data_IF_000917926005
#
_entry.id   IF_000917926005
#
_cell.length_a   1.000
_cell.length_b   1.000
_cell.length_c   1.000
_cell.angle_alpha   90.00
_cell.angle_beta   90.00
_cell.angle_gamma   90.00
#
_symmetry.space_group_name_H-M   'P 1'
#
loop_
_entity.id
_entity.type
_entity.pdbx_description
1 polymer ?
#
# COMPACT_ATOMS: atom_id res chain seq x y z
N UNK A 1 -1.34 9.78 -12.08
CA UNK A 1 -1.57 9.24 -11.39
C UNK A 1 -0.41 9.50 -9.98
N UNK A 2 -0.47 8.87 -8.81
CA UNK A 2 -0.22 9.80 -7.81
C UNK A 2 1.10 9.31 -7.19
N UNK A 3 1.78 8.33 -7.45
CA UNK A 3 3.19 7.82 -7.27
C UNK A 3 4.01 8.76 -7.79
N UNK A 4 4.08 9.58 -8.40
CA UNK A 4 5.07 11.11 -8.85
C UNK A 4 5.02 11.57 -7.18
N UNK A 5 4.22 11.81 -6.38
CA UNK A 5 3.95 12.50 -5.38
C UNK A 5 4.60 11.97 -3.90
N UNK A 6 4.54 10.57 -4.13
CA UNK A 6 5.75 9.73 -3.18
C UNK A 6 7.30 9.87 -3.50
N UNK A 7 7.97 10.84 -2.80
CA UNK A 7 9.27 11.46 -3.55
C UNK A 7 10.20 10.91 -1.90
N UNK A 8 11.43 11.16 -1.55
CA UNK A 8 12.02 11.05 -0.48
C UNK A 8 11.88 12.99 -0.13
N UNK A 9 11.37 13.05 0.98
CA UNK A 9 11.30 14.42 1.57
C UNK A 9 9.79 14.90 1.61
N UNK A 10 9.03 14.28 0.90
CA UNK A 10 7.49 14.76 0.67
C UNK A 10 6.77 14.61 2.01
N UNK A 11 6.17 15.49 2.82
CA UNK A 11 5.45 15.74 4.06
C UNK A 11 3.79 15.12 3.75
N UNK A 12 3.19 14.47 4.05
CA UNK A 12 2.07 14.42 4.04
C UNK A 12 1.30 14.15 5.67
N UNK A 13 -0.18 14.52 5.90
CA UNK A 13 -0.51 14.83 7.09
C UNK A 13 -1.97 13.64 6.56
N UNK A 14 -2.18 12.55 7.67
CA UNK A 14 -3.03 11.42 7.50
C UNK A 14 -3.01 10.32 8.25
N UNK A 15 -4.32 9.50 8.74
CA UNK A 15 -4.76 9.47 10.07
C UNK A 15 -4.72 7.65 8.58
N UNK A 16 -3.77 6.46 9.61
CA UNK A 16 -4.05 5.21 9.34
C UNK A 16 -5.43 5.07 9.40
N UNK A 17 -6.37 4.27 8.29
CA UNK A 17 -7.25 3.74 8.70
C UNK A 17 -7.46 2.63 9.38
N UNK A 18 -8.73 2.40 10.67
CA UNK A 18 -8.91 1.80 11.36
C UNK A 18 -9.16 0.40 10.52
N UNK A 19 -8.35 -0.71 11.58
CA UNK A 19 -8.20 -2.46 10.64
C UNK A 19 -10.07 -2.67 11.02
N UNK A 20 -10.52 -3.39 9.44
CA UNK A 20 -11.93 -4.03 9.72
C UNK A 20 -11.79 -5.04 10.70
N UNK A 21 -12.29 -4.93 11.64
CA UNK A 21 -12.33 -6.40 12.45
C UNK A 21 -13.83 -7.03 12.11
N UNK A 22 -13.73 -8.20 12.32
CA UNK A 22 -14.63 -9.26 11.65
C UNK A 22 -14.43 -10.94 11.81
N UNK A 23 -15.10 -11.59 11.12
CA UNK A 23 -14.53 -12.66 11.41
C UNK A 23 -13.52 -13.30 10.34
N UNK A 24 -12.59 -14.42 11.40
CA UNK A 24 -11.27 -14.72 10.48
C UNK A 24 -11.63 -16.11 9.27
N UNK A 25 -12.67 -15.58 8.80
CA UNK A 25 -13.56 -16.41 7.73
C UNK A 25 -12.76 -16.92 6.47
N UNK A 26 -11.73 -16.43 5.79
CA UNK A 26 -11.31 -15.85 4.41
C UNK A 26 -11.90 -15.69 3.64
N UNK A 27 -12.99 -15.04 3.94
CA UNK A 27 -14.03 -14.66 3.01
C UNK A 27 -13.28 -13.75 2.00
N UNK A 28 -13.40 -13.17 0.76
CA UNK A 28 -13.58 -11.53 0.02
C UNK A 28 -15.21 -10.60 0.76
N UNK A 29 -14.13 -9.82 1.13
CA UNK A 29 -15.49 -8.83 1.72
C UNK A 29 -15.02 -7.23 1.24
N UNK A 30 -16.04 -6.52 0.77
CA UNK A 30 -15.63 -5.61 -0.02
C UNK A 30 -15.16 -4.13 1.23
N UNK A 31 -14.59 -3.40 0.99
CA UNK A 31 -13.88 -2.38 1.64
C UNK A 31 -14.72 -1.20 2.25
N UNK A 32 -14.78 -0.73 4.24
CA UNK A 32 -15.68 0.00 4.18
C UNK A 32 -15.17 1.44 3.54
N UNK A 33 -14.26 1.78 2.96
CA UNK A 33 -13.74 2.66 2.00
C UNK A 33 -13.70 3.90 3.30
N UNK A 34 -12.56 4.08 4.08
CA UNK A 34 -11.55 4.81 4.85
C UNK A 34 -11.97 6.49 4.35
N UNK A 35 -12.21 7.53 4.82
CA UNK A 35 -12.50 8.58 4.51
C UNK A 35 -11.24 9.52 5.27
N UNK A 36 -10.22 9.13 5.37
CA UNK A 36 -9.27 9.34 6.18
C UNK A 36 -8.28 10.24 4.83
N UNK A 37 -8.30 11.17 5.05
CA UNK A 37 -7.26 12.39 3.61
C UNK A 37 -6.39 11.95 4.46
N UNK A 38 -5.69 11.85 2.84
CA UNK A 38 -3.94 12.51 2.82
C UNK A 38 -3.95 13.68 2.15
N UNK A 39 -3.23 14.34 2.47
CA UNK A 39 -3.15 15.71 2.89
C UNK A 39 -1.21 15.92 3.01
N UNK A 40 -1.07 16.59 1.14
CA UNK A 40 0.23 17.45 1.24
C UNK A 40 0.83 18.40 2.33
N UNK A 41 1.41 18.08 3.20
CA UNK A 41 2.10 19.63 4.25
C UNK A 41 3.46 19.96 3.84
N UNK A 42 3.89 19.77 2.61
CA UNK A 42 5.20 20.47 2.68
C UNK A 42 6.76 19.93 2.48
N UNK A 43 7.57 20.38 2.07
CA UNK A 43 9.08 19.47 2.72
C UNK A 43 9.58 19.02 3.74
N UNK A 44 10.46 18.49 4.03
CA UNK A 44 11.31 17.58 5.29
C UNK A 44 12.44 18.41 5.09
N UNK A 45 13.35 18.22 5.78
CA UNK A 45 14.77 18.49 6.54
C UNK A 45 15.55 17.28 5.79
N UNK A 46 14.77 16.22 5.30
CA UNK A 46 15.92 15.39 4.52
C UNK A 46 14.98 15.13 3.09
N UNK A 47 15.42 15.76 2.16
CA UNK A 47 14.93 15.90 0.52
C UNK A 47 15.57 15.20 -0.39
N UNK A 48 14.64 14.40 -1.47
CA UNK A 48 15.61 14.14 -3.06
C UNK A 48 16.15 15.64 -3.54
N UNK A 49 17.43 15.34 -3.49
CA UNK A 49 18.15 16.33 -4.36
C UNK A 49 17.38 17.01 -5.60
N UNK A 50 16.69 16.35 -6.51
CA UNK A 50 15.40 16.83 -7.26
C UNK A 50 14.72 17.64 -6.78
N UNK A 51 14.15 17.55 -6.15
CA UNK A 51 13.39 18.65 -5.33
C UNK A 51 13.80 20.00 -4.76
N UNK A 52 15.18 19.97 -4.67
CA UNK A 52 15.59 21.18 -4.55
C UNK A 52 15.76 21.77 -5.41
N UNK A 53 15.99 21.42 -6.60
CA UNK A 53 16.46 22.16 -8.36
C UNK A 53 14.78 22.24 -8.65
N UNK A 54 14.03 21.56 -8.58
CA UNK A 54 12.49 21.53 -9.26
C UNK A 54 11.38 21.74 -7.78
N UNK A 55 10.94 22.74 -8.10
CA UNK A 55 9.76 23.17 -7.04
C UNK A 55 8.74 22.25 -7.23
N UNK A 56 8.28 21.29 -6.09
CA UNK A 56 7.27 20.76 -5.54
C UNK A 56 5.47 21.12 -6.35
N UNK A 57 5.69 22.67 -6.58
CA UNK A 57 4.34 22.45 -7.79
C UNK A 57 4.31 21.80 -9.12
N UNK A 58 5.76 21.89 -9.60
CA UNK A 58 5.87 21.28 -11.23
C UNK A 58 5.28 19.86 -11.15
N UNK A 59 5.38 19.21 -9.87
CA UNK A 59 4.73 17.91 -9.71
C UNK A 59 3.17 18.11 -9.68
N UNK A 60 2.55 19.23 -9.50
CA UNK A 60 1.20 19.21 -8.90
C UNK A 60 0.42 19.57 -7.48
N UNK A 61 2.00 19.68 -6.94
CA UNK A 61 1.65 19.64 -5.26
C UNK A 61 1.69 21.04 -4.67
N UNK A 62 0.80 21.53 -3.66
CA UNK A 62 0.35 22.77 -3.27
C UNK A 62 0.15 22.63 -2.47
N UNK A 63 0.82 23.34 -1.31
CA UNK A 63 0.39 23.17 0.42
C UNK A 63 -1.04 23.16 0.91
N UNK A 64 -1.20 22.18 1.28
CA UNK A 64 -2.35 21.67 1.77
C UNK A 64 -3.34 21.01 1.05
N UNK A 65 -2.63 20.59 0.12
CA UNK A 65 -3.39 19.85 -1.19
C UNK A 65 -3.91 18.17 -0.66
N UNK A 66 -5.43 18.08 -0.91
CA UNK A 66 -5.63 16.81 -0.40
C UNK A 66 -5.14 16.11 -1.81
N UNK A 67 -4.82 15.22 -1.83
CA UNK A 67 -3.88 13.73 -2.64
C UNK A 67 -5.48 12.94 -3.40
N UNK A 68 -5.86 13.07 -3.75
CA UNK A 68 -6.87 12.38 -4.84
C UNK A 68 -6.63 10.84 -4.93
N UNK A 69 -7.04 10.07 -4.07
CA UNK A 69 -7.08 8.63 -4.42
C UNK A 69 -8.33 7.78 -3.34
N UNK A 70 -8.11 6.46 -3.32
CA UNK A 70 -8.99 5.88 -2.49
C UNK A 70 -8.61 4.89 -1.68
N UNK A 71 -8.69 4.33 -0.91
CA UNK A 71 -8.11 3.77 1.05
C UNK A 71 -8.79 2.51 0.39
N UNK A 72 -7.83 1.36 0.48
CA UNK A 72 -8.19 -0.13 1.02
C UNK A 72 -7.44 -0.58 2.50
N UNK A 73 -8.95 -0.66 3.00
CA UNK A 73 -8.69 -1.52 4.24
C UNK A 73 -7.94 -2.73 4.31
N UNK A 74 -7.48 -2.63 5.66
CA UNK A 74 -6.95 -3.92 6.06
C UNK A 74 -7.73 -4.70 7.19
N UNK A 75 -8.53 -5.87 6.47
CA UNK A 75 -9.69 -6.51 7.11
C UNK A 75 -8.60 -7.84 7.33
N UNK A 76 -8.41 -8.36 8.87
CA UNK A 76 -7.82 -9.49 8.99
C UNK A 76 -8.27 -10.79 9.47
N UNK A 77 -7.77 -11.53 8.49
CA UNK A 77 -8.10 -12.89 8.53
C UNK A 77 -9.51 -12.83 6.97
N UNK A 78 -9.17 -11.91 6.40
CA UNK A 78 -10.38 -12.09 5.19
C UNK A 78 -9.43 -11.30 4.10
N UNK A 79 -9.81 -11.62 2.42
CA UNK A 79 -9.93 -10.46 1.67
C UNK A 79 -10.77 -8.98 1.88
N UNK A 80 -9.89 -7.57 1.48
CA UNK A 80 -10.77 -6.56 1.49
C UNK A 80 -10.08 -6.38 -0.05
N UNK A 81 -11.80 -5.90 -0.36
CA UNK A 81 -11.58 -5.25 -1.67
C UNK A 81 -12.30 -4.08 -2.32
N UNK A 82 -11.77 -3.07 -3.04
CA UNK A 82 -12.14 -2.26 -3.34
C UNK A 82 -12.22 -2.22 -4.98
N UNK A 83 -13.77 -1.05 -5.71
CA UNK A 83 -13.16 -1.51 -7.02
C UNK A 83 -12.38 -0.09 -7.79
N UNK A 84 -11.67 -0.10 -8.28
CA UNK A 84 -10.71 0.72 -9.25
C UNK A 84 -12.17 1.75 -10.16
N UNK A 85 -11.85 2.98 -9.37
CA UNK A 85 -12.94 4.16 -10.13
C UNK A 85 -11.74 4.71 -10.90
N UNK A 86 -11.72 6.11 -10.93
CA UNK A 86 -10.99 6.97 -11.42
C UNK A 86 -9.81 7.46 -10.39
N UNK A 87 -9.07 6.64 -9.48
CA UNK A 87 -8.83 6.98 -8.70
C UNK A 87 -7.52 6.16 -8.06
N UNK A 88 -6.36 6.29 -7.86
CA UNK A 88 -5.36 5.17 -7.75
C UNK A 88 -5.84 4.74 -6.12
N UNK A 89 -5.46 3.07 -5.88
CA UNK A 89 -6.27 2.54 -4.41
C UNK A 89 -4.96 2.38 -3.55
N UNK A 90 -4.82 3.52 -2.75
CA UNK A 90 -3.74 3.16 -1.01
C UNK A 90 -4.05 2.53 -0.44
N UNK A 91 -3.34 1.67 0.63
CA UNK A 91 -3.49 0.89 1.59
C UNK A 91 -3.02 1.40 3.26
N UNK A 92 -3.49 1.32 4.23
CA UNK A 92 -2.52 1.64 5.46
C UNK A 92 -1.74 0.81 5.46
N UNK A 93 -0.82 0.85 6.52
CA UNK A 93 0.32 0.12 6.58
C UNK A 93 0.12 -1.51 6.74
N UNK A 94 1.70 -2.00 5.92
CA UNK A 94 1.43 -3.51 6.01
C UNK A 94 2.57 -3.78 6.18
N UNK A 95 2.33 -4.89 6.80
CA UNK A 95 4.02 -6.42 6.88
C UNK A 95 3.31 -7.59 5.94
N UNK A 96 4.09 -7.14 4.75
CA UNK A 96 4.52 -8.13 4.03
C UNK A 96 3.12 -8.73 3.36
N UNK A 97 1.72 -8.29 3.82
CA UNK A 97 0.41 -8.47 2.80
C UNK A 97 0.53 -8.83 1.45
N UNK A 98 -0.08 -9.63 0.78
CA UNK A 98 -0.06 -9.75 -0.77
C UNK A 98 -1.28 -8.39 -1.01
N UNK A 99 -0.90 -7.39 -2.17
CA UNK A 99 -2.34 -6.79 -2.87
C UNK A 99 -2.23 -7.44 -3.93
N UNK A 100 -3.96 -7.74 -4.65
CA UNK A 100 -4.07 -8.49 -5.89
C UNK A 100 -5.22 -7.07 -6.41
N UNK A 101 -5.21 -7.32 -8.12
CA UNK A 101 -5.76 -6.66 -8.47
C UNK A 101 -6.46 -8.11 -9.99
N UNK A 102 -7.73 -7.84 -9.71
CA UNK A 102 -8.43 -8.72 -10.83
C UNK A 102 -9.61 -7.96 -11.36
N UNK A 103 -10.81 -8.89 -12.67
CA UNK A 103 -11.37 -8.12 -12.78
C UNK A 103 -12.54 -9.27 -12.51
N UNK A 104 -13.76 -8.42 -12.27
CA UNK A 104 -14.66 -9.40 -11.65
C UNK A 104 -16.21 -9.07 -12.02
N UNK A 105 -17.30 -9.69 -13.58
CA UNK A 105 -17.95 -9.31 -13.97
C UNK A 105 -17.68 -7.57 -14.77
N UNK A 106 -16.76 -7.46 -14.88
CA UNK A 106 -16.54 -6.24 -16.06
C UNK A 106 -15.70 -5.39 -15.19
N UNK A 107 -16.00 -5.29 -13.55
CA UNK A 107 -14.98 -4.57 -12.88
C UNK A 107 -13.89 -4.93 -12.55
N UNK A 108 -13.02 -4.15 -12.71
CA UNK A 108 -11.68 -4.42 -11.72
C UNK A 108 -11.95 -3.90 -10.52
N UNK A 109 -10.95 -5.00 -9.54
CA UNK A 109 -10.56 -4.51 -8.52
C UNK A 109 -9.12 -4.59 -7.74
N UNK A 110 -9.23 -4.17 -6.43
CA UNK A 110 -7.83 -4.09 -5.81
C UNK A 110 -8.24 -4.78 -4.57
N UNK A 111 -7.50 -5.75 -4.44
CA UNK A 111 -7.81 -6.55 -2.64
C UNK A 111 -6.81 -6.49 -2.22
N UNK A 112 -6.70 -6.21 -0.50
CA UNK A 112 -5.75 -6.79 -0.07
C UNK A 112 -6.08 -8.05 1.04
N UNK A 113 -5.43 -8.90 0.75
CA UNK A 113 -5.11 -10.68 1.24
C UNK A 113 -4.56 -10.07 2.97
N UNK A 114 -5.62 -9.54 3.77
CA UNK A 114 -5.33 -9.71 5.06
C UNK A 114 -4.47 -10.93 5.80
N UNK A 115 -3.68 -11.22 5.99
CA UNK A 115 -3.08 -11.60 6.68
C UNK A 115 -2.30 -11.34 8.52
N UNK A 116 -2.82 -12.14 9.25
CA UNK A 116 -2.07 -11.92 10.68
C UNK A 116 -0.48 -12.50 10.98
N UNK A 117 0.40 -11.52 11.07
CA UNK A 117 1.25 -12.31 11.66
C UNK A 117 1.63 -13.24 12.79
N UNK A 118 0.62 -13.08 13.26
CA UNK A 118 0.63 -14.02 14.85
C UNK A 118 -0.31 -15.40 14.81
N UNK A 119 -0.90 -15.21 13.46
CA UNK A 119 -1.43 -16.81 13.80
C UNK A 119 -1.58 -17.43 11.98
N UNK A 120 -0.99 -18.13 12.22
CA UNK A 120 -0.43 -18.79 10.79
C UNK A 120 -2.17 -19.48 10.04
N UNK A 121 -2.90 -20.48 11.02
CA UNK A 121 -4.19 -21.01 10.68
C UNK A 121 -4.95 -20.07 10.36
N UNK A 122 -5.34 -18.36 10.64
CA UNK A 122 -5.84 -17.74 9.71
C UNK A 122 -5.21 -17.67 8.21
N UNK A 123 -3.83 -17.36 8.36
CA UNK A 123 -3.68 -17.31 7.38
C UNK A 123 -3.34 -18.30 6.39
N UNK A 124 -3.46 -19.65 6.32
CA UNK A 124 -3.28 -20.69 5.46
C UNK A 124 -4.64 -20.42 5.07
N UNK A 125 -6.13 -19.80 5.55
CA UNK A 125 -7.33 -20.01 5.77
C UNK A 125 -7.65 -19.11 4.52
N UNK A 126 -7.18 -17.70 5.00
CA UNK A 126 -7.58 -16.48 3.98
C UNK A 126 -6.88 -16.39 2.56
N UNK A 127 -5.39 -16.98 2.89
CA UNK A 127 -4.99 -17.53 1.12
C UNK A 127 -5.63 -18.38 0.79
N UNK A 128 -5.40 -19.67 0.77
CA UNK A 128 -6.67 -20.73 0.52
C UNK A 128 -7.94 -20.17 -0.50
N UNK A 129 -8.27 -19.40 0.54
CA UNK A 129 -9.67 -19.12 -0.04
C UNK A 129 -9.70 -18.23 -0.80
N UNK A 130 -8.80 -16.97 -1.22
CA UNK A 130 -8.97 -16.37 -2.19
C UNK A 130 -7.98 -17.07 -3.40
N UNK A 131 -7.15 -18.03 -2.89
CA UNK A 131 -6.12 -18.51 -4.59
C UNK A 131 -7.12 -19.61 -5.26
N UNK A 132 -8.00 -20.22 -4.56
CA UNK A 132 -9.66 -20.69 -4.76
C UNK A 132 -10.77 -19.54 -5.98
N UNK A 133 -10.91 -18.60 -5.06
CA UNK A 133 -11.43 -17.59 -5.46
C UNK A 133 -11.08 -16.77 -6.41
N UNK A 134 -10.16 -16.24 -7.00
CA UNK A 134 -9.35 -15.38 -7.70
C UNK A 134 -9.44 -15.74 -9.53
N UNK A 135 -10.00 -14.93 -9.84
CA UNK A 135 -10.14 -15.54 -11.36
C UNK A 135 -8.56 -15.00 -12.06
N UNK A 136 -9.15 -15.94 -13.60
CA UNK A 136 -7.89 -15.93 -14.01
C UNK A 136 -6.63 -14.59 -14.54
N UNK A 137 -7.75 -13.27 -14.43
CA UNK A 137 -7.33 -12.05 -14.76
C UNK A 137 -6.22 -11.45 -13.34
N UNK A 138 -6.19 -12.68 -12.44
CA UNK A 138 -5.71 -12.24 -11.19
C UNK A 138 -3.82 -12.02 -11.14
N UNK A 139 -3.24 -10.75 -10.87
CA UNK A 139 -2.01 -9.94 -10.74
C UNK A 139 -2.01 -9.44 -9.14
N UNK A 140 -0.84 -9.98 -8.85
CA UNK A 140 -0.62 -9.76 -7.22
C UNK A 140 0.52 -9.02 -7.23
N UNK A 141 1.15 -8.47 -6.30
CA UNK A 141 2.51 -7.88 -5.38
C UNK A 141 2.93 -7.94 -4.11
N UNK A 142 3.81 -8.22 -4.09
CA UNK A 142 4.55 -8.40 -2.24
C UNK A 142 4.41 -6.84 -2.11
N UNK A 143 4.53 -5.79 -1.78
CA UNK A 143 5.10 -4.27 -1.93
C UNK A 143 5.91 -4.45 -0.76
N UNK A 144 5.78 -4.98 0.33
CA UNK A 144 7.30 -5.15 1.30
C UNK A 144 8.97 -5.79 0.56
N UNK A 145 8.30 -6.80 -0.55
CA UNK A 145 9.43 -7.43 -1.39
C UNK A 145 10.47 -6.25 -2.19
N UNK A 146 10.08 -5.00 -2.13
CA UNK A 146 11.02 -3.90 -3.02
C UNK A 146 11.55 -3.39 -1.78
N UNK A 147 11.37 -3.36 -0.68
CA UNK A 147 12.42 -3.03 -0.42
C UNK A 147 13.23 -4.32 0.51
N UNK A 148 15.48 -3.97 0.18
CA UNK A 148 15.90 -4.99 1.51
C UNK A 148 15.77 -3.84 3.25
N UNK A 149 16.25 -4.56 3.89
CA UNK A 149 16.32 -4.16 4.89
C UNK A 149 17.53 -3.28 5.33
N UNK A 150 18.75 -2.98 4.44
CA UNK A 150 19.86 -2.35 4.80
C UNK A 150 19.41 -0.91 4.47
N UNK A 151 18.59 -0.95 2.96
CA UNK A 151 18.16 0.52 2.47
C UNK A 151 17.38 0.90 3.36
N UNK A 152 16.27 0.20 3.51
CA UNK A 152 15.20 0.64 4.90
C UNK A 152 16.08 1.36 6.18
N UNK A 153 17.34 0.83 6.40
CA UNK A 153 18.09 1.04 7.47
C UNK A 153 18.75 2.15 7.30
N UNK A 154 19.47 2.13 6.30
CA UNK A 154 20.34 2.93 5.78
C UNK A 154 19.10 4.58 5.27
N UNK A 155 17.88 4.58 4.69
CA UNK A 155 17.38 5.63 4.50
C UNK A 155 16.06 6.67 6.01
N UNK A 156 16.26 5.45 7.24
CA UNK A 156 15.96 5.90 8.38
C UNK A 156 17.10 6.89 9.17
N UNK A 157 18.26 6.60 8.49
CA UNK A 157 19.63 6.89 9.42
C UNK A 157 19.71 8.48 8.63
N UNK A 158 19.16 8.62 7.87
CA UNK A 158 18.96 10.21 7.39
C UNK A 158 18.31 11.13 8.33
N UNK A 159 17.01 10.50 9.05
CA UNK A 159 16.38 11.47 10.01
C UNK A 159 17.33 11.38 11.26
N UNK A 160 16.89 12.30 12.26
CA UNK A 160 17.83 12.99 13.44
C UNK A 160 16.01 13.04 14.29
N UNK A 161 15.75 11.98 15.58
CA UNK A 161 16.16 10.95 15.34
C UNK A 161 16.34 10.03 14.30
N UNK A 162 16.45 8.51 14.14
CA UNK A 162 16.13 7.73 13.11
C UNK A 162 14.90 7.50 13.22
N UNK A 163 14.39 7.35 12.16
CA UNK A 163 12.92 6.85 12.03
C UNK A 163 12.42 5.62 11.71
N UNK A 164 11.51 4.93 12.67
CA UNK A 164 11.02 3.66 11.74
C UNK A 164 10.45 3.99 10.68
N UNK A 165 10.42 2.90 9.38
CA UNK A 165 10.10 2.96 8.02
C UNK A 165 8.45 1.77 8.74
N UNK A 166 7.72 2.73 7.52
CA UNK A 166 6.40 1.68 7.83
C UNK A 166 5.97 2.07 6.16
N UNK A 167 5.56 0.77 5.27
CA UNK A 167 5.16 0.62 4.08
C UNK A 167 3.90 0.60 3.98
N UNK A 168 3.16 1.24 2.91
CA UNK A 168 2.09 1.18 2.09
C UNK A 168 2.39 0.70 0.67
N UNK A 169 1.22 -0.21 0.41
CA UNK A 169 0.63 -0.50 -1.36
C UNK A 169 0.16 0.62 -1.88
N UNK A 170 0.40 0.69 -3.05
CA UNK A 170 0.01 1.63 -4.29
C UNK A 170 -0.49 0.79 -5.40
N UNK A 171 -1.81 0.71 -5.43
CA UNK A 171 -1.99 0.26 -7.12
C UNK A 171 -2.97 1.73 -8.00
N UNK A 172 -2.15 1.24 -9.14
CA UNK A 172 -2.89 2.85 -9.79
C UNK A 172 -4.28 2.07 -10.80
N UNK A 173 -4.51 3.36 -11.37
CA UNK A 173 -6.03 2.90 -12.56
C UNK A 173 -5.03 2.09 -13.43
N UNK A 174 -3.75 2.67 -13.87
CA UNK A 174 -3.43 1.67 -14.86
C UNK A 174 -2.79 0.08 -14.54
N UNK A 175 -3.42 -0.67 -13.40
CA UNK A 175 -2.89 -1.54 -13.14
C UNK A 175 -1.51 -1.45 -12.64
N UNK A 176 -0.79 -0.67 -12.52
CA UNK A 176 0.58 -0.61 -11.54
C UNK A 176 0.80 -0.98 -10.83
N UNK A 177 1.91 -1.46 -9.70
CA UNK A 177 1.62 -1.45 -8.18
C UNK A 177 3.11 -1.01 -7.78
N UNK A 178 3.32 -0.33 -6.76
CA UNK A 178 4.22 0.42 -5.86
C UNK A 178 4.12 0.31 -4.87
N UNK A 179 5.26 0.36 -4.23
CA UNK A 179 5.47 0.29 -2.80
C UNK A 179 6.09 1.43 -1.88
N UNK A 180 5.13 2.21 -1.22
CA UNK A 180 5.68 3.22 -0.66
C UNK A 180 6.38 3.28 0.64
N UNK A 181 7.17 3.51 1.31
CA UNK A 181 8.22 3.94 2.26
C UNK A 181 7.53 5.13 2.79
N UNK A 182 7.04 5.02 4.24
CA UNK A 182 6.65 7.04 5.16
C UNK A 182 7.26 6.07 6.41
N UNK A 183 7.98 7.46 7.17
CA UNK A 183 8.44 7.61 8.65
C UNK A 183 7.89 8.16 9.04
N UNK A 184 7.56 8.04 10.48
CA UNK A 184 6.33 9.28 11.20
C UNK A 184 6.92 9.89 11.81
N UNK A 185 6.58 11.41 11.60
CA UNK A 185 7.16 12.47 11.76
C UNK A 185 6.32 13.16 13.30
N UNK A 186 5.22 13.03 13.78
CA UNK A 186 3.87 13.64 14.50
C UNK A 186 3.27 12.65 14.77
N UNK A 187 2.10 13.03 15.08
CA UNK A 187 0.40 12.53 15.44
C UNK A 187 0.08 13.14 14.05
N UNK A 188 -0.63 12.03 13.35
CA UNK A 188 -0.77 11.77 11.77
C UNK A 188 0.23 12.65 10.74
N UNK A 189 1.63 12.97 11.31
CA UNK A 189 2.61 13.97 10.53
C UNK A 189 3.42 12.24 10.04
N UNK A 190 3.90 12.27 8.50
CA UNK A 190 4.78 11.02 7.71
C UNK A 190 5.61 12.27 6.60
N UNK A 191 6.87 11.30 6.73
CA UNK A 191 7.79 11.38 5.69
C UNK A 191 7.67 10.66 4.37
N UNK A 192 7.48 10.88 3.36
CA UNK A 192 7.97 9.67 2.12
C UNK A 192 9.34 9.64 2.40
N UNK A 193 9.48 8.26 2.15
CA UNK A 193 10.65 7.33 1.85
C UNK A 193 11.25 7.60 0.95
N UNK A 194 10.09 7.55 -0.11
CA UNK A 194 9.98 7.17 -1.94
C UNK A 194 9.06 6.26 -2.36
N UNK A 195 8.31 5.94 -3.54
CA UNK A 195 8.34 4.68 -4.24
C UNK A 195 8.91 4.22 -5.21
N UNK A 196 8.64 2.57 -4.96
CA UNK A 196 9.19 1.53 -5.83
C UNK A 196 7.74 1.15 -6.71
N UNK A 197 8.54 1.19 -7.98
CA UNK A 197 7.68 0.36 -8.83
C UNK A 197 7.91 -1.50 -8.12
N UNK A 198 6.61 -2.31 -8.29
CA UNK A 198 7.11 -3.81 -7.69
C UNK A 198 6.09 -4.61 -8.86
N UNK A 199 7.60 -5.20 -9.85
CA UNK A 199 6.62 -6.03 -10.83
C UNK A 199 5.40 -7.16 -10.12
N UNK A 200 4.64 -7.39 -11.19
CA UNK A 200 3.21 -8.17 -10.90
C UNK A 200 4.02 -9.43 -11.11
N UNK A 201 3.36 -10.16 -9.73
CA UNK A 201 3.05 -11.70 -9.94
C UNK A 201 1.91 -12.01 -10.50
N UNK A 202 2.33 -13.22 -11.61
CA UNK A 202 1.14 -13.65 -12.67
C UNK A 202 0.16 -14.14 -11.53
N UNK A 203 -1.16 -14.56 -12.06
CA UNK A 203 -2.14 -15.91 -11.46
C UNK A 203 -1.50 -16.91 -11.11
N UNK A 204 -0.79 -17.70 -11.80
CA UNK A 204 -0.50 -18.97 -11.71
C UNK A 204 0.67 -18.96 -10.34
N UNK A 205 1.67 -17.77 -10.44
CA UNK A 205 2.70 -17.95 -9.68
C UNK A 205 1.94 -17.75 -8.19
N UNK A 206 0.81 -16.35 -8.05
CA UNK A 206 0.44 -15.74 -7.27
C UNK A 206 -0.30 -17.19 -6.72
N UNK A 207 -1.02 -18.19 -7.20
CA UNK A 207 -2.24 -19.22 -6.76
C UNK A 207 -0.85 -20.37 -6.13
N UNK A 208 0.40 -20.58 -6.51
CA UNK A 208 1.28 -21.35 -6.01
C UNK A 208 1.80 -20.83 -4.62
N UNK A 209 2.10 -19.39 -4.75
CA UNK A 209 2.58 -18.36 -3.42
C UNK A 209 1.02 -19.29 -2.27
N UNK A 210 0.53 -18.23 -2.46
CA UNK A 210 -1.07 -18.58 -1.66
C UNK A 210 -1.20 -20.02 -1.02
N UNK A 211 -0.72 -21.13 -2.22
CA UNK A 211 -0.72 -22.62 -1.38
C UNK A 211 0.19 -23.11 -1.15
N UNK A 212 1.17 -22.48 -0.92
CA UNK A 212 2.80 -23.08 -0.42
C UNK A 212 2.61 -22.67 1.45
N UNK A 213 2.04 -22.21 1.86
CA UNK A 213 1.54 -21.51 3.33
C UNK A 213 1.90 -23.07 3.87
N UNK A 214 2.41 -23.51 5.21
CA UNK A 214 2.32 -24.40 5.89
C UNK A 214 2.30 -23.79 6.86
#
# INVERSE_FOLDING_TARGET
>A
MIEKYFKLGVRFRWTKPQNVDGPRDGKIVDSIRPTAQLTYIGLGEVVDPVLMTFHVSTMGLQMNMPIQHQWLDYAPGRTARVPIGPYDVLTGFMSGCIIARWIERGITYIGHIGTVESDPATNRVVKRTFAFAMPRTTTGCNPAAAWNFNELSLLAQKFRPPKIPEICALATTQGEFYSVVMFRDGPNEWYCGGAKRVPPISHDALKMFMLRVD
#
